data_IF_186886657007
#
_entry.id   IF_186886657007
#
_cell.length_a   1.000
_cell.length_b   1.000
_cell.length_c   1.000
_cell.angle_alpha   90.00
_cell.angle_beta   90.00
_cell.angle_gamma   90.00
#
_symmetry.space_group_name_H-M   'P 1'
#
loop_
_entity.id
_entity.type
_entity.pdbx_description
1 polymer ?
#
# COMPACT_ATOMS: atom_id res chain seq x y z
N UNK A 1 -79.82 35.87 -13.47
CA UNK A 1 -78.38 36.54 -13.67
C UNK A 1 -77.68 36.11 -13.87
N UNK A 2 -76.82 35.46 -14.58
CA UNK A 2 -76.18 35.95 -16.04
C UNK A 2 -74.28 35.31 -15.72
N UNK A 3 -73.88 34.69 -16.49
CA UNK A 3 -72.57 34.23 -16.16
C UNK A 3 -72.27 34.81 -16.88
N UNK A 4 -70.51 34.69 -16.24
CA UNK A 4 -69.47 34.43 -17.69
C UNK A 4 -68.18 34.01 -16.84
N UNK A 5 -67.62 33.28 -17.62
CA UNK A 5 -66.51 32.47 -17.81
C UNK A 5 -64.78 33.13 -17.63
N UNK A 6 -63.92 32.51 -17.35
CA UNK A 6 -62.59 33.28 -17.75
C UNK A 6 -61.71 33.54 -16.43
N UNK A 7 -60.23 33.65 -16.44
CA UNK A 7 -59.40 32.30 -17.30
C UNK A 7 -58.27 32.10 -16.11
N UNK A 8 -57.98 30.89 -16.36
CA UNK A 8 -56.38 30.24 -16.26
C UNK A 8 -55.26 31.08 -16.40
N UNK A 9 -54.18 31.37 -15.12
CA UNK A 9 -53.11 31.36 -15.64
C UNK A 9 -52.06 31.72 -15.01
N UNK A 10 -50.69 31.32 -14.91
CA UNK A 10 -49.24 31.05 -14.12
C UNK A 10 -49.31 31.53 -12.84
N UNK A 11 -49.04 30.22 -12.39
CA UNK A 11 -47.65 29.76 -11.59
C UNK A 11 -46.54 30.31 -12.34
N UNK A 12 -45.72 31.07 -11.77
CA UNK A 12 -44.47 31.20 -11.68
C UNK A 12 -43.86 32.16 -10.89
N UNK A 13 -42.70 32.04 -10.14
CA UNK A 13 -41.74 32.68 -9.57
C UNK A 13 -41.58 33.26 -8.18
N UNK A 14 -41.64 32.67 -7.25
CA UNK A 14 -39.95 33.53 -6.55
C UNK A 14 -39.97 32.09 -5.48
N UNK A 15 -38.99 31.41 -6.11
CA UNK A 15 -38.19 30.06 -5.55
C UNK A 15 -37.17 30.84 -6.30
N UNK A 16 -35.90 31.02 -5.28
CA UNK A 16 -34.50 31.39 -5.95
C UNK A 16 -34.23 32.24 -4.83
N UNK A 17 -33.84 31.63 -3.39
CA UNK A 17 -32.47 32.02 -2.72
C UNK A 17 -32.02 31.09 -1.68
N UNK A 18 -31.72 30.70 -1.19
CA UNK A 18 -31.98 29.42 0.24
C UNK A 18 -31.48 27.95 0.16
N UNK A 19 -31.06 27.47 -1.14
CA UNK A 19 -30.81 25.91 -0.98
C UNK A 19 -29.36 25.62 -1.03
N UNK A 20 -28.58 26.35 -1.09
CA UNK A 20 -27.14 26.08 -1.54
C UNK A 20 -26.30 25.98 -0.36
N UNK A 21 -26.45 26.96 0.66
CA UNK A 21 -25.61 26.95 1.91
C UNK A 21 -25.41 25.59 2.93
N UNK A 22 -26.71 24.99 3.00
CA UNK A 22 -26.86 23.89 4.07
C UNK A 22 -26.12 22.53 3.34
N UNK A 23 -26.02 22.69 1.84
CA UNK A 23 -25.75 21.48 1.92
C UNK A 23 -23.84 21.43 1.79
N UNK A 24 -23.36 22.42 2.03
CA UNK A 24 -21.76 23.09 1.80
C UNK A 24 -21.42 22.75 3.39
N UNK A 25 -21.87 23.56 4.29
CA UNK A 25 -21.95 23.66 5.86
C UNK A 25 -22.17 22.00 6.27
N UNK A 26 -22.88 21.24 6.16
CA UNK A 26 -23.21 19.95 6.33
C UNK A 26 -22.51 18.74 5.58
N UNK A 27 -21.43 19.35 4.46
CA UNK A 27 -20.63 18.38 4.07
C UNK A 27 -19.08 18.51 4.92
N UNK A 28 -19.31 20.31 5.34
CA UNK A 28 -17.79 20.29 5.84
C UNK A 28 -18.24 19.93 7.22
N UNK A 29 -19.10 19.89 8.05
CA UNK A 29 -19.52 18.97 9.31
C UNK A 29 -19.00 17.59 8.84
N UNK A 30 -19.40 16.88 7.75
CA UNK A 30 -18.97 15.43 7.69
C UNK A 30 -17.63 15.29 7.16
N UNK A 31 -16.57 16.57 6.96
CA UNK A 31 -15.57 16.73 6.40
C UNK A 31 -14.61 16.66 7.65
N UNK A 32 -15.24 17.67 8.65
CA UNK A 32 -14.75 18.01 10.05
C UNK A 32 -14.43 16.46 10.62
N UNK A 33 -15.52 15.94 10.77
CA UNK A 33 -15.67 14.25 11.22
C UNK A 33 -14.70 13.28 11.18
N UNK A 34 -13.94 13.61 9.93
CA UNK A 34 -12.76 12.74 9.43
C UNK A 34 -11.67 13.73 9.32
N UNK A 35 -10.93 13.15 10.47
CA UNK A 35 -8.98 13.68 10.57
C UNK A 35 -8.36 12.95 9.06
N UNK A 36 -8.41 14.32 7.62
CA UNK A 36 -7.72 13.34 6.81
C UNK A 36 -5.88 13.86 7.14
N UNK A 37 -5.18 13.17 8.08
CA UNK A 37 -4.07 13.63 8.47
C UNK A 37 -3.05 12.25 8.55
N UNK A 38 -2.02 12.62 8.32
CA UNK A 38 -1.16 11.26 8.24
C UNK A 38 -1.16 10.71 10.18
N UNK A 39 -1.36 11.53 10.82
CA UNK A 39 -1.68 11.40 12.27
C UNK A 39 -2.95 10.64 12.65
N UNK A 40 -3.79 10.93 12.23
CA UNK A 40 -5.16 10.38 12.23
C UNK A 40 -5.29 8.97 11.44
N UNK A 41 -4.22 9.05 10.35
CA UNK A 41 -4.66 7.61 9.75
C UNK A 41 -3.57 6.19 10.67
N UNK A 42 -2.73 6.63 11.32
CA UNK A 42 -2.05 5.95 11.99
C UNK A 42 -2.48 5.88 13.56
N UNK A 43 -3.13 6.64 14.17
CA UNK A 43 -3.73 6.36 15.39
C UNK A 43 -4.09 4.87 15.77
N UNK A 44 -5.10 4.83 14.77
CA UNK A 44 -5.88 3.80 14.93
C UNK A 44 -4.59 2.04 15.39
N UNK A 45 -3.83 2.19 14.31
CA UNK A 45 -2.63 0.96 14.58
C UNK A 45 -1.85 1.31 15.62
N UNK A 46 -1.91 2.30 16.64
CA UNK A 46 -1.19 1.74 18.07
C UNK A 46 -1.18 0.83 18.84
N UNK A 47 -0.26 0.18 19.15
CA UNK A 47 -0.59 -1.17 19.73
C UNK A 47 -1.08 -2.28 19.17
N UNK A 48 -1.41 -2.25 17.84
CA UNK A 48 -1.61 -3.25 16.76
C UNK A 48 -0.34 -4.03 15.73
N UNK A 49 -0.39 -5.30 15.48
CA UNK A 49 0.39 -5.67 14.56
C UNK A 49 0.25 -5.10 13.24
N UNK A 50 1.26 -4.29 12.41
CA UNK A 50 1.43 -3.92 11.70
C UNK A 50 2.63 -5.06 10.32
N UNK A 51 1.78 -4.41 9.32
CA UNK A 51 3.02 -4.70 7.95
C UNK A 51 3.94 -3.72 7.47
N UNK A 52 4.70 -3.79 7.53
CA UNK A 52 5.54 -2.26 6.58
C UNK A 52 6.25 -2.77 5.99
N UNK A 53 6.07 -2.23 4.72
CA UNK A 53 7.39 -2.29 3.05
C UNK A 53 7.96 -1.24 3.51
N UNK A 54 9.32 -1.27 3.15
CA UNK A 54 10.09 -0.11 2.95
C UNK A 54 10.97 0.17 1.52
N UNK A 55 11.30 0.85 1.10
CA UNK A 55 11.63 1.86 0.11
C UNK A 55 12.89 0.45 -0.71
N UNK A 56 13.14 -0.07 0.29
CA UNK A 56 14.50 -1.09 -0.34
C UNK A 56 13.48 -2.64 -0.08
N UNK A 57 12.07 -2.44 -0.27
CA UNK A 57 11.89 -4.17 -0.69
C UNK A 57 11.52 -4.80 0.60
N UNK A 58 12.27 -4.14 1.81
CA UNK A 58 11.93 -5.11 3.31
C UNK A 58 10.94 -5.58 3.38
N UNK A 59 10.05 -6.10 4.44
CA UNK A 59 8.54 -6.62 5.00
C UNK A 59 9.27 -6.83 6.28
N UNK A 60 8.73 -6.02 7.07
CA UNK A 60 8.31 -6.13 8.52
C UNK A 60 7.44 -6.49 8.98
N UNK A 61 6.95 -6.95 10.16
CA UNK A 61 5.81 -7.02 10.69
C UNK A 61 6.51 -7.43 12.41
N UNK A 62 5.48 -6.37 12.96
CA UNK A 62 5.38 -5.88 14.17
C UNK A 62 4.46 -4.90 15.27
N UNK A 63 4.84 -4.61 16.57
CA UNK A 63 3.61 -3.93 16.91
C UNK A 63 4.15 -2.52 16.98
N UNK A 64 2.98 -1.40 16.46
CA UNK A 64 3.53 -0.21 16.39
C UNK A 64 3.25 0.55 18.08
N UNK A 65 4.19 1.03 18.03
CA UNK A 65 4.34 2.03 19.59
C UNK A 65 4.26 2.92 19.36
N UNK A 66 4.96 3.74 18.77
CA UNK A 66 4.54 5.20 18.77
C UNK A 66 4.84 5.53 16.95
N UNK A 67 4.74 6.79 16.91
CA UNK A 67 4.99 7.55 15.12
C UNK A 67 4.81 8.68 15.53
N UNK A 68 4.98 9.47 14.60
CA UNK A 68 5.12 11.32 14.58
C UNK A 68 4.06 11.52 13.29
N UNK A 69 4.12 12.56 12.64
CA UNK A 69 3.49 13.43 12.11
C UNK A 69 4.27 12.98 10.08
N UNK A 70 5.17 13.06 10.60
CA UNK A 70 6.23 12.16 9.11
C UNK A 70 6.37 10.54 9.03
N UNK A 71 5.52 9.84 9.72
CA UNK A 71 5.24 8.82 9.55
C UNK A 71 7.11 8.17 9.82
N UNK A 72 7.51 8.37 11.07
CA UNK A 72 9.07 7.75 11.97
C UNK A 72 7.76 7.10 12.66
N UNK A 73 8.42 5.42 12.46
CA UNK A 73 7.60 4.37 13.11
C UNK A 73 8.47 3.58 14.53
N UNK A 74 8.17 3.32 15.39
CA UNK A 74 8.57 2.97 16.16
C UNK A 74 8.07 1.55 16.58
N UNK A 75 8.61 0.16 16.22
CA UNK A 75 8.04 -0.94 16.12
C UNK A 75 8.21 -1.93 17.11
N UNK A 76 7.84 -2.90 17.80
CA UNK A 76 8.31 -3.96 19.03
C UNK A 76 7.95 -5.28 18.27
N UNK A 77 8.89 -5.94 18.56
CA UNK A 77 8.74 -7.81 18.71
C UNK A 77 8.96 -7.84 16.75
N UNK A 78 9.90 -6.69 16.09
CA UNK A 78 9.78 -6.53 14.92
C UNK A 78 10.18 -8.12 14.23
N UNK A 79 9.28 -8.77 13.06
CA UNK A 79 9.86 -9.51 12.32
C UNK A 79 10.34 -9.66 11.27
N UNK A 80 11.49 -9.62 10.30
CA UNK A 80 11.69 -9.46 9.34
C UNK A 80 11.38 -10.67 8.12
N UNK A 81 10.39 -11.04 6.84
CA UNK A 81 10.14 -11.13 6.50
C UNK A 81 10.19 -11.62 4.91
N UNK A 82 10.66 -12.23 4.21
CA UNK A 82 11.03 -12.81 2.75
C UNK A 82 10.25 -13.54 2.33
N UNK A 83 9.61 -13.84 1.13
CA UNK A 83 8.74 -14.38 0.65
C UNK A 83 9.25 -14.71 -1.13
N UNK A 84 9.27 -15.49 -1.22
CA UNK A 84 9.78 -16.46 -2.61
C UNK A 84 8.69 -17.06 -3.21
N UNK A 85 8.73 -17.40 -4.61
CA UNK A 85 8.26 -18.45 -5.53
C UNK A 85 8.96 -19.49 -5.99
N UNK A 86 8.92 -20.06 -6.31
CA UNK A 86 9.16 -21.62 -6.82
C UNK A 86 10.44 -20.97 -7.50
N UNK A 87 9.89 -20.12 -8.75
CA UNK A 87 10.93 -19.75 -9.95
C UNK A 87 12.32 -19.31 -8.91
N UNK A 88 12.21 -18.32 -7.91
CA UNK A 88 13.59 -18.07 -7.53
C UNK A 88 14.44 -19.08 -6.60
N UNK A 89 13.78 -20.00 -6.02
CA UNK A 89 14.39 -21.47 -5.57
C UNK A 89 15.11 -21.72 -6.74
N UNK A 90 14.43 -22.33 -7.79
CA UNK A 90 14.64 -23.05 -9.01
C UNK A 90 15.46 -23.04 -10.03
N UNK A 91 15.46 -21.20 -10.12
CA UNK A 91 16.33 -21.00 -11.34
C UNK A 91 16.90 -19.89 -10.86
N UNK A 92 17.56 -19.47 -9.87
CA UNK A 92 18.78 -18.68 -9.24
C UNK A 92 19.34 -18.52 -9.56
N UNK A 93 19.99 -18.83 -11.16
CA UNK A 93 21.03 -18.11 -12.14
C UNK A 93 20.00 -17.32 -13.47
N UNK A 94 18.97 -17.30 -13.50
CA UNK A 94 17.78 -17.40 -14.92
C UNK A 94 17.19 -15.95 -14.33
N UNK A 95 17.32 -15.22 -13.34
CA UNK A 95 16.68 -13.98 -12.99
C UNK A 95 16.75 -12.96 -13.71
N UNK A 96 15.69 -12.88 -14.70
CA UNK A 96 15.49 -12.14 -15.72
C UNK A 96 14.71 -10.39 -14.83
N UNK A 97 15.03 -9.23 -14.69
CA UNK A 97 14.27 -7.87 -14.34
C UNK A 97 13.35 -8.18 -15.26
N UNK A 98 12.02 -7.74 -14.24
CA UNK A 98 10.45 -8.03 -14.75
C UNK A 98 10.31 -6.65 -15.16
N UNK A 99 10.94 -5.74 -15.90
CA UNK A 99 10.84 -4.51 -16.36
C UNK A 99 10.08 -4.36 -17.86
N UNK A 100 8.87 -3.87 -17.59
CA UNK A 100 8.43 -3.72 -19.18
C UNK A 100 7.63 -5.34 -19.58
N UNK A 101 7.16 -6.10 -18.45
CA UNK A 101 6.42 -7.03 -18.62
C UNK A 101 5.28 -6.85 -19.48
N UNK A 102 4.67 -7.17 -20.57
CA UNK A 102 3.62 -6.51 -21.09
C UNK A 102 2.42 -7.38 -19.90
N UNK A 103 1.22 -7.07 -19.92
CA UNK A 103 0.33 -7.15 -18.87
C UNK A 103 0.06 -8.83 -18.96
N UNK A 104 0.06 -9.62 -19.93
CA UNK A 104 0.22 -10.56 -19.97
C UNK A 104 1.11 -11.34 -19.59
N UNK A 105 2.20 -10.98 -19.41
CA UNK A 105 3.59 -11.77 -18.46
C UNK A 105 2.98 -11.11 -17.36
N UNK A 106 2.16 -10.39 -16.68
CA UNK A 106 2.39 -9.54 -15.39
C UNK A 106 1.15 -10.84 -14.61
N UNK A 107 0.01 -11.09 -15.70
CA UNK A 107 -0.88 -12.16 -15.74
C UNK A 107 -0.09 -13.58 -15.73
N UNK A 108 1.38 -14.07 -15.62
CA UNK A 108 1.29 -15.45 -15.43
C UNK A 108 1.01 -16.69 -14.24
N UNK A 109 0.14 -17.71 -14.63
CA UNK A 109 -0.34 -17.95 -13.25
C UNK A 109 0.52 -18.64 -12.54
N UNK A 110 2.20 -18.80 -12.09
CA UNK A 110 3.09 -18.98 -11.58
C UNK A 110 3.65 -18.51 -10.61
N UNK A 111 3.12 -16.53 -10.64
CA UNK A 111 3.97 -15.99 -9.95
C UNK A 111 2.98 -16.14 -8.65
N UNK A 112 2.82 -17.22 -7.78
CA UNK A 112 2.29 -17.66 -6.31
C UNK A 112 3.64 -17.90 -5.56
N UNK A 113 3.87 -17.44 -4.80
CA UNK A 113 4.53 -17.44 -3.37
C UNK A 113 4.22 -18.91 -3.33
N UNK A 114 5.49 -19.38 -2.69
CA UNK A 114 5.94 -21.03 -2.20
C UNK A 114 6.38 -21.13 -1.18
N UNK A 115 7.40 -20.36 -0.73
CA UNK A 115 8.32 -20.40 0.19
C UNK A 115 8.53 -19.06 1.04
N UNK A 116 9.02 -18.90 2.16
CA UNK A 116 8.81 -17.85 3.11
C UNK A 116 10.24 -18.20 4.09
N UNK A 117 10.36 -17.29 4.77
CA UNK A 117 11.39 -17.28 5.33
C UNK A 117 11.42 -15.87 6.48
N UNK A 118 11.88 -16.03 7.97
CA UNK A 118 11.26 -15.27 9.06
C UNK A 118 12.54 -15.15 9.46
N UNK A 119 12.77 -13.71 10.28
CA UNK A 119 13.91 -13.80 11.28
C UNK A 119 13.28 -12.55 12.39
N UNK A 120 13.75 -12.71 13.57
CA UNK A 120 13.32 -11.68 14.73
C UNK A 120 14.28 -10.54 14.67
N UNK A 121 14.55 -9.77 14.73
CA UNK A 121 14.92 -8.18 14.85
C UNK A 121 14.72 -7.62 16.18
N UNK A 122 13.53 -7.42 16.71
CA UNK A 122 13.47 -7.11 17.93
C UNK A 122 12.41 -5.79 18.12
N UNK A 123 13.38 -4.76 18.56
CA UNK A 123 13.39 -3.38 18.49
C UNK A 123 13.33 -2.32 17.32
N UNK A 124 12.61 -1.73 16.65
CA UNK A 124 13.35 -1.11 15.62
C UNK A 124 12.70 0.44 15.62
N UNK A 125 13.59 1.58 14.67
CA UNK A 125 13.18 3.19 14.43
C UNK A 125 13.22 2.93 13.13
N UNK A 126 12.11 3.11 12.60
CA UNK A 126 12.03 3.42 11.00
C UNK A 126 11.55 4.81 10.65
N UNK A 127 12.73 5.15 9.85
CA UNK A 127 12.46 6.74 9.40
C UNK A 127 11.23 6.81 7.98
N UNK A 128 10.56 7.57 8.25
CA UNK A 128 9.20 7.93 7.69
C UNK A 128 9.16 7.72 5.93
N UNK A 129 10.41 8.43 5.17
CA UNK A 129 10.33 8.71 4.43
C UNK A 129 11.17 7.22 3.45
N UNK A 130 11.75 6.48 4.35
CA UNK A 130 12.02 5.12 3.65
C UNK A 130 10.87 4.45 3.77
N UNK A 131 9.48 4.74 4.61
CA UNK A 131 8.48 3.53 4.92
C UNK A 131 7.50 3.95 3.30
N UNK A 132 7.13 2.29 2.53
CA UNK A 132 6.68 2.79 1.41
C UNK A 132 4.69 2.66 1.48
N UNK A 133 4.56 1.73 2.57
CA UNK A 133 2.93 1.40 3.04
C UNK A 133 3.40 0.74 4.46
N UNK A 134 2.52 0.94 5.03
CA UNK A 134 1.96 0.47 6.39
C UNK A 134 0.52 0.22 6.45
N UNK A 135 -0.03 -0.95 6.90
CA UNK A 135 -1.23 -1.72 7.21
C UNK A 135 -1.31 -2.42 8.58
N UNK A 136 -2.48 -2.38 8.67
CA UNK A 136 -2.99 -3.60 10.26
C UNK A 136 -2.87 -4.81 9.94
N UNK A 137 -3.13 -5.79 10.05
CA UNK A 137 -2.42 -7.08 10.23
C UNK A 137 -3.42 -7.50 11.31
N UNK A 138 -4.46 -8.40 11.14
CA UNK A 138 -4.94 -9.45 11.79
C UNK A 138 -4.42 -10.58 11.55
N UNK A 139 -3.92 -11.04 12.94
CA UNK A 139 -3.09 -11.96 13.34
C UNK A 139 -3.65 -13.23 12.36
N UNK A 140 -5.25 -13.68 12.55
CA UNK A 140 -5.77 -14.75 13.08
C UNK A 140 -6.02 -15.07 11.22
N UNK A 141 -5.77 -13.93 10.48
CA UNK A 141 -6.66 -14.10 9.03
C UNK A 141 -4.62 -14.34 8.44
N UNK A 142 -3.81 -13.76 8.85
CA UNK A 142 -2.37 -13.77 8.57
C UNK A 142 -1.83 -15.48 8.36
N UNK A 143 -2.16 -15.81 9.49
CA UNK A 143 -1.68 -17.10 9.73
C UNK A 143 -2.21 -17.91 8.60
N UNK A 144 -3.24 -17.81 7.89
CA UNK A 144 -3.96 -18.76 6.85
C UNK A 144 -2.94 -19.18 5.74
N UNK A 145 -2.36 -18.04 5.32
CA UNK A 145 -1.64 -18.17 3.55
C UNK A 145 -0.25 -18.77 4.22
N UNK A 146 0.34 -18.28 5.17
CA UNK A 146 1.67 -18.76 5.75
C UNK A 146 1.24 -20.30 5.97
N UNK A 147 0.37 -21.18 6.32
CA UNK A 147 0.13 -22.63 6.04
C UNK A 147 0.38 -23.27 4.53
N UNK A 148 0.11 -22.78 3.81
CA UNK A 148 0.64 -23.40 2.07
C UNK A 148 1.90 -23.11 2.04
N UNK A 149 2.44 -22.18 2.66
CA UNK A 149 4.16 -21.29 2.28
C UNK A 149 4.86 -22.70 3.42
N UNK A 150 6.07 -23.16 2.19
CA UNK A 150 6.90 -23.61 3.06
C UNK A 150 8.22 -22.75 3.65
N UNK A 151 8.45 -23.26 5.00
CA UNK A 151 9.32 -22.04 5.85
C UNK A 151 10.84 -22.66 4.93
N UNK A 152 11.66 -21.91 4.73
CA UNK A 152 13.06 -22.44 4.22
C UNK A 152 14.00 -21.22 5.80
N UNK A 153 14.83 -21.75 5.02
CA UNK A 153 16.50 -20.92 6.15
C UNK A 153 16.77 -19.35 5.78
N UNK A 154 16.93 -18.58 6.76
CA UNK A 154 16.81 -17.23 6.50
C UNK A 154 17.98 -16.88 5.75
N UNK A 155 19.12 -17.66 6.08
CA UNK A 155 20.37 -17.43 5.05
C UNK A 155 20.38 -17.64 3.49
N UNK A 156 19.58 -18.63 3.47
CA UNK A 156 19.28 -19.01 1.91
C UNK A 156 18.11 -18.27 1.47
N UNK A 157 16.99 -17.94 1.95
CA UNK A 157 16.20 -16.40 1.54
C UNK A 157 16.71 -15.56 1.21
N UNK A 158 17.74 -14.81 2.62
CA UNK A 158 18.60 -13.31 2.16
C UNK A 158 19.67 -13.95 1.07
N UNK A 159 19.94 -14.93 0.80
CA UNK A 159 20.93 -15.26 -0.51
C UNK A 159 20.54 -14.49 -1.49
N UNK A 160 19.12 -15.08 -1.76
CA UNK A 160 18.82 -14.82 -2.96
C UNK A 160 17.91 -13.46 -3.31
N UNK A 161 17.73 -13.12 -2.27
CA UNK A 161 16.92 -12.06 -2.16
C UNK A 161 18.30 -11.19 -2.71
N UNK A 162 19.23 -11.02 -2.13
CA UNK A 162 20.42 -9.90 -2.35
C UNK A 162 20.74 -10.26 -3.76
N UNK A 163 20.82 -11.51 -4.18
CA UNK A 163 21.54 -11.23 -5.48
C UNK A 163 20.35 -11.06 -6.97
N UNK A 164 18.81 -10.99 -6.50
CA UNK A 164 17.49 -10.76 -6.76
C UNK A 164 17.74 -8.73 -7.31
N UNK A 165 18.05 -8.47 -6.06
CA UNK A 165 18.34 -6.93 -5.81
C UNK A 165 19.16 -6.86 -6.50
N UNK A 166 20.65 -7.15 -6.42
CA UNK A 166 21.83 -6.66 -7.15
C UNK A 166 21.33 -6.68 -8.90
N UNK A 167 20.78 -8.02 -9.38
CA UNK A 167 20.38 -7.63 -10.71
C UNK A 167 19.71 -7.12 -11.44
N UNK A 168 18.44 -6.52 -10.42
CA UNK A 168 17.84 -5.49 -10.68
C UNK A 168 18.08 -4.33 -10.38
N UNK A 169 19.18 -3.90 -9.42
CA UNK A 169 19.52 -2.42 -9.59
C UNK A 169 20.13 -2.18 -10.66
N UNK A 170 21.25 -3.26 -11.34
CA UNK A 170 22.05 -3.03 -12.32
C UNK A 170 21.40 -2.82 -13.40
N UNK A 171 20.11 -3.62 -13.50
CA UNK A 171 19.53 -3.61 -14.60
C UNK A 171 18.62 -2.13 -14.81
N UNK A 172 18.08 -1.70 -13.67
CA UNK A 172 17.03 -0.18 -13.65
C UNK A 172 18.82 0.65 -13.75
N UNK A 173 19.62 0.81 -13.27
CA UNK A 173 20.09 1.64 -13.54
C UNK A 173 20.84 1.33 -15.15
N UNK A 174 21.23 0.76 -16.03
CA UNK A 174 21.63 0.00 -17.47
C UNK A 174 19.88 1.20 -18.40
N UNK A 175 18.81 0.69 -17.78
CA UNK A 175 17.69 1.25 -18.53
C UNK A 175 17.44 2.83 -18.21
N UNK A 176 17.88 3.12 -17.14
CA UNK A 176 17.85 4.50 -16.83
C UNK A 176 18.78 5.38 -17.76
N UNK A 177 20.33 5.18 -18.03
CA UNK A 177 20.90 5.73 -18.83
C UNK A 177 19.83 5.76 -20.45
N UNK A 178 19.85 4.41 -20.57
CA UNK A 178 19.22 4.38 -22.20
C UNK A 178 18.40 4.95 -22.24
N UNK A 179 17.43 5.29 -21.36
CA UNK A 179 16.03 6.21 -21.30
C UNK A 179 16.32 7.70 -21.31
N UNK A 180 17.13 8.20 -20.59
CA UNK A 180 18.30 9.44 -20.00
C UNK A 180 18.36 9.95 -21.82
N UNK A 181 19.44 8.45 -22.63
CA UNK A 181 19.75 9.04 -24.24
C UNK A 181 18.58 9.14 -24.96
N UNK A 182 17.53 8.75 -24.84
CA UNK A 182 16.18 9.01 -25.90
C UNK A 182 15.59 10.39 -25.08
N UNK A 183 16.01 11.53 -24.14
CA UNK A 183 15.26 12.22 -23.92
C UNK A 183 13.54 12.09 -22.67
N UNK A 184 13.86 10.52 -22.12
CA UNK A 184 13.05 10.41 -20.85
C UNK A 184 13.71 10.47 -19.67
N UNK A 185 13.09 10.98 -18.89
CA UNK A 185 13.93 11.10 -17.39
C UNK A 185 12.83 10.06 -16.34
#
# INVERSE_FOLDING_TARGET
MSAEKTSNVQERSKNKQNNTETNEEEADLYLDQYNFTTTAALVASVDRKVMVTVKTGQIYFGILRTYDHFANLTLEFVTERIYLSRDDLENLDKFEPTLNLSAREYNKPNKYYEYYAERPVGCYLIRGENVVFIGEVDIDKEDKPLRYLRKIDWSLANSIMNKKNRIENRFNRQQAVRYSRKGFS
#
